data_IF_221611239445
#
_entry.id   IF_221611239445
#
_cell.length_a   1.000
_cell.length_b   1.000
_cell.length_c   1.000
_cell.angle_alpha   90.00
_cell.angle_beta   90.00
_cell.angle_gamma   90.00
#
_symmetry.space_group_name_H-M   'P 1'
#
loop_
_entity.id
_entity.type
_entity.pdbx_description
1 polymer ?
#
# COMPACT_ATOMS: atom_id res chain seq x y z
N UNK A 1 13.85 2.53 85.87
CA UNK A 1 13.05 3.20 84.68
C UNK A 1 13.07 4.21 84.39
N UNK A 2 13.79 4.96 84.43
CA UNK A 2 14.45 6.08 83.48
C UNK A 2 15.25 5.76 82.29
N UNK A 3 16.23 4.93 82.85
CA UNK A 3 17.19 4.40 82.32
C UNK A 3 16.82 3.28 80.72
N UNK A 4 15.50 2.65 81.50
CA UNK A 4 14.84 1.77 80.38
C UNK A 4 13.90 2.81 79.69
N UNK A 5 13.39 3.84 79.92
CA UNK A 5 13.01 4.50 78.79
C UNK A 5 14.04 5.47 77.55
N UNK A 6 14.69 5.76 78.36
CA UNK A 6 16.41 6.65 77.31
C UNK A 6 16.77 5.30 76.35
N UNK A 7 16.54 3.93 76.62
CA UNK A 7 17.61 2.81 75.95
C UNK A 7 16.50 2.76 74.62
N UNK A 8 14.79 2.51 75.20
CA UNK A 8 14.23 2.38 74.10
C UNK A 8 13.64 3.65 73.48
N UNK A 9 14.07 4.96 73.14
CA UNK A 9 14.12 5.71 72.57
C UNK A 9 15.15 6.00 71.78
N UNK A 10 16.60 5.28 72.33
CA UNK A 10 17.78 5.45 71.56
C UNK A 10 17.54 4.37 70.38
N UNK A 11 16.65 3.03 70.91
CA UNK A 11 16.61 2.25 69.79
C UNK A 11 15.84 2.28 68.75
N UNK A 12 14.45 3.11 69.12
CA UNK A 12 13.40 3.99 68.07
C UNK A 12 13.83 5.13 67.00
N UNK A 13 14.72 5.40 67.83
CA UNK A 13 15.35 6.51 66.63
C UNK A 13 16.38 6.14 65.86
N UNK A 14 17.60 4.77 66.25
CA UNK A 14 18.33 4.11 65.73
C UNK A 14 17.27 3.00 64.32
N UNK A 15 16.28 2.64 64.73
CA UNK A 15 15.39 2.01 63.56
C UNK A 15 14.55 2.74 62.77
N UNK A 16 14.28 4.39 63.04
CA UNK A 16 14.15 5.25 61.81
C UNK A 16 15.18 5.72 61.33
N UNK A 17 16.10 5.71 61.31
CA UNK A 17 17.33 6.20 60.70
C UNK A 17 17.67 5.12 59.85
N UNK A 18 17.84 4.24 60.10
CA UNK A 18 17.34 2.68 59.59
C UNK A 18 17.08 2.62 58.43
N UNK A 19 15.63 3.03 58.87
CA UNK A 19 14.60 2.65 58.10
C UNK A 19 14.79 4.22 56.59
N UNK A 20 14.94 5.07 57.44
CA UNK A 20 14.88 6.20 56.76
C UNK A 20 15.80 6.16 55.62
N UNK A 21 17.58 5.74 55.60
CA UNK A 21 18.54 5.25 55.07
C UNK A 21 18.57 4.30 53.94
N UNK A 22 17.63 3.25 54.38
CA UNK A 22 17.24 2.08 53.41
C UNK A 22 16.26 2.46 52.34
N UNK A 23 15.49 3.27 52.46
CA UNK A 23 13.97 3.95 51.71
C UNK A 23 14.66 4.98 51.04
N UNK A 24 15.81 5.59 51.39
CA UNK A 24 16.40 6.60 50.40
C UNK A 24 17.38 5.78 49.72
N UNK A 25 17.48 4.83 49.62
CA UNK A 25 18.73 3.89 48.87
C UNK A 25 17.93 3.62 47.84
N UNK A 26 16.98 3.07 48.45
CA UNK A 26 16.11 2.40 47.34
C UNK A 26 15.24 3.10 46.33
N UNK A 27 14.97 4.33 46.89
CA UNK A 27 14.43 5.35 45.99
C UNK A 27 15.07 6.06 45.27
N UNK A 28 16.91 6.14 45.45
CA UNK A 28 18.08 6.48 44.53
C UNK A 28 18.42 5.42 42.98
N UNK A 29 18.33 3.82 43.80
CA UNK A 29 18.66 3.27 42.89
C UNK A 29 17.37 2.98 41.77
N UNK A 30 16.10 3.47 42.54
CA UNK A 30 14.76 2.84 41.55
C UNK A 30 15.19 4.18 40.43
N UNK A 31 15.49 5.39 40.43
CA UNK A 31 15.70 6.30 39.77
C UNK A 31 16.75 6.39 38.77
N UNK A 32 18.03 5.64 39.48
CA UNK A 32 19.07 5.27 38.56
C UNK A 32 18.68 4.41 37.57
N UNK A 33 17.93 3.24 37.61
CA UNK A 33 16.85 2.26 36.95
C UNK A 33 16.53 2.79 35.86
N UNK A 34 15.67 3.93 36.15
CA UNK A 34 15.04 4.43 34.62
C UNK A 34 15.39 5.03 34.25
N UNK A 35 16.33 6.29 34.57
CA UNK A 35 17.58 7.04 33.94
C UNK A 35 18.35 5.94 32.81
N UNK A 36 18.86 4.95 33.33
CA UNK A 36 19.75 3.72 32.42
C UNK A 36 18.84 3.39 31.34
N UNK A 37 17.32 3.22 31.87
CA UNK A 37 16.46 2.46 30.82
C UNK A 37 16.34 3.34 29.89
N UNK A 38 15.99 4.74 30.18
CA UNK A 38 15.52 5.71 29.52
C UNK A 38 16.84 6.20 28.22
N UNK A 39 17.96 5.98 28.45
CA UNK A 39 18.90 5.98 28.25
C UNK A 39 19.17 5.18 27.15
N UNK A 40 18.74 3.90 27.22
CA UNK A 40 19.19 3.00 26.19
C UNK A 40 18.15 2.88 25.12
N UNK A 41 16.59 3.51 25.42
CA UNK A 41 15.70 3.58 24.77
C UNK A 41 15.97 4.28 23.49
N UNK A 42 16.25 5.61 23.57
CA UNK A 42 16.90 7.07 23.01
C UNK A 42 18.09 6.24 22.43
N UNK A 43 18.75 5.83 22.38
CA UNK A 43 20.14 5.04 21.62
C UNK A 43 19.78 3.97 21.25
N UNK A 44 18.77 3.26 21.36
CA UNK A 44 18.23 2.52 20.66
C UNK A 44 17.50 3.29 19.00
N UNK A 45 16.70 3.93 19.31
CA UNK A 45 15.80 4.84 18.38
C UNK A 45 16.68 5.39 17.49
N UNK A 46 17.64 6.21 18.14
CA UNK A 46 18.66 6.81 17.13
C UNK A 46 19.50 5.79 15.98
N UNK A 47 20.10 4.20 16.39
CA UNK A 47 20.62 3.40 16.01
C UNK A 47 19.42 2.94 15.08
N UNK A 48 18.48 2.83 15.44
CA UNK A 48 16.99 2.30 14.59
C UNK A 48 17.00 3.34 13.08
N UNK A 49 17.07 4.17 13.53
CA UNK A 49 16.80 5.30 11.95
C UNK A 49 18.16 5.60 11.69
N UNK A 50 19.36 5.51 12.02
CA UNK A 50 20.76 5.07 11.51
C UNK A 50 21.33 4.87 10.59
N UNK A 51 20.58 3.02 11.06
CA UNK A 51 20.86 1.82 10.23
C UNK A 51 19.53 1.62 9.21
N UNK A 52 18.42 2.18 9.06
CA UNK A 52 17.33 2.33 8.59
C UNK A 52 17.88 3.22 7.20
N UNK A 53 18.87 4.49 7.17
CA UNK A 53 19.41 5.07 6.55
C UNK A 53 18.29 6.17 6.36
N UNK A 54 17.01 6.91 7.44
CA UNK A 54 16.53 7.42 7.38
C UNK A 54 16.15 8.58 8.31
N UNK A 55 15.95 9.55 7.82
CA UNK A 55 15.78 10.62 8.39
C UNK A 55 14.69 10.68 9.60
N UNK A 56 15.35 11.28 10.83
CA UNK A 56 14.42 10.63 12.06
C UNK A 56 13.41 11.78 12.14
N UNK A 57 12.15 11.41 11.88
CA UNK A 57 10.65 12.14 12.16
C UNK A 57 11.19 13.20 13.06
N UNK A 58 10.70 14.41 12.57
CA UNK A 58 10.64 15.66 13.16
C UNK A 58 9.92 15.79 14.44
N UNK A 59 8.91 14.78 14.80
CA UNK A 59 8.09 14.86 15.92
C UNK A 59 9.34 14.21 17.21
N UNK A 60 9.80 12.94 16.71
CA UNK A 60 10.70 12.17 17.02
C UNK A 60 11.68 12.81 17.57
N UNK A 61 12.60 13.43 16.66
CA UNK A 61 13.95 14.42 16.90
C UNK A 61 13.77 15.40 17.97
N UNK A 62 12.53 15.82 18.16
CA UNK A 62 12.40 16.78 19.40
C UNK A 62 11.85 15.82 20.25
N UNK A 63 11.42 15.46 20.66
CA UNK A 63 11.24 14.52 21.41
C UNK A 63 12.30 13.93 22.06
N UNK A 64 13.49 13.34 21.46
CA UNK A 64 14.64 12.79 21.82
C UNK A 64 15.52 13.89 22.32
N UNK A 65 15.44 15.06 21.56
CA UNK A 65 16.25 16.57 22.71
C UNK A 65 15.56 16.91 23.67
N UNK A 66 14.33 16.99 23.58
CA UNK A 66 13.73 17.16 25.00
C UNK A 66 13.90 16.25 26.65
N UNK A 67 14.10 14.91 25.92
CA UNK A 67 14.96 13.88 27.14
C UNK A 67 16.19 13.84 27.25
N UNK A 68 16.89 14.02 25.99
CA UNK A 68 18.55 14.29 26.41
C UNK A 68 18.77 15.84 26.72
N UNK A 69 17.99 16.71 27.40
CA UNK A 69 18.34 18.05 27.23
C UNK A 69 17.64 17.75 29.05
N UNK A 70 16.93 17.12 29.52
CA UNK A 70 16.47 16.78 30.57
C UNK A 70 17.41 15.86 31.51
N UNK A 71 18.33 15.26 30.45
CA UNK A 71 19.25 14.34 31.67
C UNK A 71 20.78 15.00 31.69
N UNK A 72 20.75 15.82 30.67
CA UNK A 72 22.46 17.05 30.70
C UNK A 72 21.80 18.17 32.21
N UNK A 73 20.44 18.39 32.29
CA UNK A 73 20.65 19.65 33.62
C UNK A 73 20.90 19.41 35.25
N UNK A 74 20.67 17.90 35.18
CA UNK A 74 20.37 17.44 36.93
C UNK A 74 21.28 16.36 36.99
N UNK A 75 21.85 16.26 37.81
CA UNK A 75 22.82 15.24 38.29
C UNK A 75 22.30 14.22 39.50
N UNK A 76 21.23 15.06 40.14
CA UNK A 76 19.92 13.93 41.09
C UNK A 76 19.06 14.71 40.95
N UNK A 77 17.76 13.28 40.18
CA UNK A 77 17.28 13.78 39.79
C UNK A 77 16.04 13.41 41.43
N UNK A 78 14.63 14.43 41.71
CA UNK A 78 14.08 14.29 43.07
C UNK A 78 12.91 13.27 42.64
N UNK A 79 12.13 12.61 43.59
CA UNK A 79 10.94 12.01 43.68
C UNK A 79 9.74 12.53 42.31
N UNK A 80 9.95 14.08 43.00
CA UNK A 80 8.45 14.76 42.15
C UNK A 80 8.94 14.95 40.81
N UNK A 81 10.31 14.74 40.27
CA UNK A 81 10.56 14.71 38.66
C UNK A 81 10.35 13.42 38.17
N UNK A 82 9.91 12.62 38.84
CA UNK A 82 9.24 11.30 38.33
C UNK A 82 8.37 11.52 37.18
N UNK A 83 6.98 12.22 37.94
CA UNK A 83 5.92 12.38 36.78
C UNK A 83 6.53 13.05 35.53
N UNK A 84 7.23 14.35 35.48
CA UNK A 84 7.67 14.87 34.31
C UNK A 84 8.84 13.78 33.67
N UNK A 85 8.96 12.87 34.14
CA UNK A 85 9.99 11.60 33.40
C UNK A 85 8.87 10.75 32.16
N UNK A 86 7.61 10.39 33.39
CA UNK A 86 6.93 9.78 32.35
C UNK A 86 5.96 10.51 31.55
N UNK A 87 5.98 11.80 31.80
CA UNK A 87 5.04 12.90 30.87
C UNK A 87 6.34 12.81 29.72
N UNK A 88 7.00 13.02 29.51
CA UNK A 88 8.11 13.26 28.53
C UNK A 88 8.46 12.01 27.70
N UNK A 89 8.15 10.66 28.51
CA UNK A 89 8.44 9.21 27.69
C UNK A 89 7.51 9.43 26.99
N UNK A 90 5.71 9.56 27.78
CA UNK A 90 4.31 9.41 26.79
C UNK A 90 4.88 10.23 25.42
N UNK A 91 5.08 11.49 25.63
CA UNK A 91 4.95 12.40 24.43
C UNK A 91 6.40 11.32 23.39
N UNK A 92 7.17 11.00 23.86
CA UNK A 92 8.12 10.08 23.02
C UNK A 92 7.61 9.13 22.15
N UNK A 93 6.47 8.10 23.12
CA UNK A 93 6.21 7.20 22.16
C UNK A 93 4.96 7.28 21.72
N UNK A 94 4.30 8.29 21.78
CA UNK A 94 3.13 9.05 21.10
C UNK A 94 4.08 9.45 19.83
N UNK A 95 4.91 10.34 19.67
CA UNK A 95 5.41 10.30 18.41
C UNK A 95 6.06 9.75 17.62
N UNK A 96 6.68 8.58 18.08
CA UNK A 96 6.74 7.69 17.37
C UNK A 96 6.25 6.56 17.19
N UNK A 97 4.57 6.39 17.69
CA UNK A 97 3.09 5.60 17.57
C UNK A 97 2.79 6.29 15.78
N UNK A 98 2.63 7.87 15.80
CA UNK A 98 2.38 8.81 14.73
C UNK A 98 3.04 8.59 13.79
N UNK A 99 4.42 8.59 13.79
CA UNK A 99 5.39 8.13 12.61
C UNK A 99 4.70 7.05 12.16
N UNK A 100 5.13 5.81 12.66
CA UNK A 100 4.80 4.43 12.38
C UNK A 100 3.57 4.49 11.86
N UNK A 101 2.13 4.81 12.12
CA UNK A 101 0.83 5.04 11.47
C UNK A 101 0.92 5.91 10.18
N UNK A 102 1.62 7.26 10.46
CA UNK A 102 1.72 7.86 9.13
C UNK A 102 2.43 6.90 8.19
N UNK A 103 3.46 6.30 8.12
CA UNK A 103 4.28 5.40 7.63
C UNK A 103 3.45 3.96 7.01
N UNK A 104 2.80 3.72 7.38
CA UNK A 104 1.76 2.55 7.50
C UNK A 104 0.56 3.23 6.35
N UNK A 105 -0.08 4.41 6.63
CA UNK A 105 -0.90 4.75 6.09
C UNK A 105 -0.69 5.08 4.85
N UNK A 106 0.38 5.93 4.19
CA UNK A 106 1.25 5.80 3.13
C UNK A 106 1.84 5.11 2.11
N UNK A 107 2.12 4.28 2.89
CA UNK A 107 2.67 2.53 2.23
C UNK A 107 1.41 2.18 1.69
N UNK A 108 0.34 1.91 2.17
CA UNK A 108 -1.28 1.58 2.31
C UNK A 108 -1.80 2.40 1.13
N UNK A 109 -1.58 3.37 1.05
CA UNK A 109 -2.28 4.48 0.11
C UNK A 109 -1.31 4.00 -1.52
N UNK A 110 -0.13 3.95 -1.29
CA UNK A 110 0.55 3.49 -2.04
C UNK A 110 0.58 2.30 -2.73
N UNK A 111 0.27 1.30 -2.01
CA UNK A 111 -0.44 -0.45 -2.33
C UNK A 111 -1.46 -0.24 -2.76
N UNK A 112 -2.36 0.49 -2.72
CA UNK A 112 -3.93 0.75 -3.47
C UNK A 112 -3.94 1.82 -5.03
N UNK A 113 -3.25 2.37 -4.82
CA UNK A 113 -3.17 3.56 -5.67
C UNK A 113 -2.84 2.89 -7.08
N UNK A 114 -4.15 3.09 -8.24
CA UNK A 114 -3.86 2.72 -9.53
C UNK A 114 -2.64 2.94 -10.13
N UNK A 115 -2.04 1.58 -11.07
CA UNK A 115 -1.13 1.79 -11.63
C UNK A 115 -0.89 3.44 -12.36
N UNK A 116 0.50 3.55 -13.20
CA UNK A 116 -0.02 4.87 -14.18
C UNK A 116 -0.94 4.84 -14.94
N UNK A 117 -2.02 5.76 -15.65
CA UNK A 117 -2.81 5.51 -16.64
C UNK A 117 -4.01 4.42 -16.12
N UNK A 118 -3.97 4.23 -14.79
CA UNK A 118 -5.19 3.76 -14.73
C UNK A 118 -5.99 4.46 -14.06
N UNK A 119 -7.28 4.05 -13.96
CA UNK A 119 -8.50 4.69 -12.86
C UNK A 119 -8.77 3.64 -12.02
N UNK A 120 -8.85 3.33 -10.78
CA UNK A 120 -9.44 2.47 -9.94
C UNK A 120 -10.99 3.17 -9.76
N UNK A 121 -12.15 2.08 -10.35
CA UNK A 121 -13.48 2.45 -10.05
C UNK A 121 -13.83 1.23 -9.28
N UNK A 122 -14.79 0.95 -8.01
CA UNK A 122 -15.76 0.51 -7.33
C UNK A 122 -16.17 0.20 -7.91
N UNK A 123 -16.93 -1.44 -7.70
CA UNK A 123 -18.04 -1.93 -8.79
C UNK A 123 -18.86 -2.48 -7.94
N UNK A 124 -20.06 -2.57 -7.44
CA UNK A 124 -20.80 -3.66 -6.77
C UNK A 124 -21.15 -4.67 -7.59
N UNK A 125 -21.30 -5.79 -7.62
CA UNK A 125 -21.31 -7.54 -8.63
C UNK A 125 -22.50 -6.77 -9.45
N UNK A 126 -23.50 -6.46 -9.33
CA UNK A 126 -24.43 -6.00 -9.68
C UNK A 126 -24.43 -4.53 -10.80
N UNK A 127 -23.33 -3.91 -10.37
CA UNK A 127 -23.44 -2.83 -11.32
C UNK A 127 -22.13 -3.58 -12.82
N UNK A 128 -21.53 -4.10 -12.44
CA UNK A 128 -20.41 -5.16 -13.27
C UNK A 128 -21.14 -5.92 -13.82
N UNK A 129 -22.15 -6.60 -13.42
CA UNK A 129 -22.45 -7.36 -14.73
C UNK A 129 -23.44 -6.59 -15.48
N UNK A 130 -24.47 -5.22 -14.86
CA UNK A 130 -25.02 -4.55 -15.94
C UNK A 130 -23.70 -3.78 -16.83
N UNK A 131 -22.93 -2.72 -16.41
CA UNK A 131 -22.15 -2.40 -17.26
C UNK A 131 -21.34 -4.01 -18.43
N UNK A 132 -21.28 -4.97 -18.06
CA UNK A 132 -20.68 -6.01 -19.11
C UNK A 132 -21.56 -6.53 -19.78
N UNK A 133 -22.78 -6.07 -20.30
CA UNK A 133 -23.91 -6.38 -20.65
C UNK A 133 -24.14 -5.78 -21.36
N UNK A 134 -23.52 -4.18 -20.85
CA UNK A 134 -24.03 -2.68 -21.63
C UNK A 134 -22.76 -2.52 -23.02
N UNK A 135 -21.45 -3.19 -22.19
CA UNK A 135 -20.25 -3.09 -23.14
C UNK A 135 -20.42 -4.12 -24.06
N UNK A 136 -21.13 -5.41 -24.09
CA UNK A 136 -21.45 -5.93 -25.09
C UNK A 136 -22.66 -5.35 -26.10
N UNK A 137 -23.53 -4.77 -25.65
CA UNK A 137 -24.37 -4.59 -26.54
C UNK A 137 -23.77 -3.33 -26.91
N UNK A 138 -23.47 -2.23 -26.84
CA UNK A 138 -22.25 -1.06 -27.31
C UNK A 138 -21.44 -1.58 -28.38
N UNK A 139 -21.00 -2.86 -27.71
CA UNK A 139 -19.88 -3.43 -29.29
C UNK A 139 -20.56 -3.95 -30.19
N UNK A 140 -21.85 -4.70 -30.32
CA UNK A 140 -22.33 -4.80 -31.09
C UNK A 140 -23.08 -3.95 -31.81
N UNK A 141 -23.53 -2.48 -31.67
CA UNK A 141 -24.04 -1.15 -31.81
C UNK A 141 -22.87 -0.49 -32.81
N UNK A 142 -21.32 -0.63 -32.30
CA UNK A 142 -20.01 0.52 -32.60
C UNK A 142 -19.86 -0.25 -33.85
N UNK A 143 -19.95 -2.23 -34.18
CA UNK A 143 -19.99 -2.83 -35.06
C UNK A 143 -20.58 -2.11 -36.51
N UNK A 144 -20.06 -1.60 -37.57
CA UNK A 144 -20.25 -0.53 -38.82
C UNK A 144 -21.27 -1.43 -39.54
N UNK A 145 -22.39 -2.61 -38.75
CA UNK A 145 -23.33 -2.87 -39.44
C UNK A 145 -24.55 -1.79 -39.18
N UNK A 146 -24.74 -1.82 -37.85
CA UNK A 146 -25.62 -0.84 -37.19
C UNK A 146 -25.79 0.42 -37.66
N UNK A 147 -26.82 0.64 -37.87
CA UNK A 147 -27.18 2.38 -38.28
C UNK A 147 -28.41 3.02 -37.90
N UNK A 148 -28.47 2.27 -36.88
CA UNK A 148 -29.79 2.72 -36.04
C UNK A 148 -29.39 4.18 -34.85
N UNK A 149 -27.95 4.57 -34.57
CA UNK A 149 -27.56 5.98 -33.65
C UNK A 149 -26.45 6.42 -34.31
N UNK A 150 -25.97 7.26 -34.25
CA UNK A 150 -24.96 8.17 -34.25
C UNK A 150 -24.25 7.95 -33.21
N UNK A 151 -23.26 6.53 -33.26
CA UNK A 151 -22.36 6.18 -32.06
C UNK A 151 -20.99 6.34 -32.39
N UNK A 152 -20.10 6.28 -31.98
CA UNK A 152 -18.92 6.13 -32.51
C UNK A 152 -18.62 4.78 -32.29
N UNK A 153 -17.71 4.46 -33.81
CA UNK A 153 -17.89 3.10 -33.99
C UNK A 153 -16.30 2.81 -34.15
N UNK A 154 -16.03 1.90 -34.19
CA UNK A 154 -14.74 0.83 -34.26
C UNK A 154 -14.38 1.32 -35.72
N UNK A 155 -12.85 2.23 -35.72
CA UNK A 155 -12.57 2.51 -37.01
C UNK A 155 -12.22 1.58 -37.78
N UNK A 156 -11.14 0.65 -37.27
CA UNK A 156 -10.72 -0.40 -37.78
C UNK A 156 -10.70 -1.97 -36.91
N UNK A 157 -10.20 -3.31 -37.60
CA UNK A 157 -10.10 -4.18 -37.00
C UNK A 157 -9.85 -4.79 -35.60
N UNK A 158 -8.26 -3.66 -35.56
CA UNK A 158 -7.69 -3.78 -34.04
C UNK A 158 -8.43 -2.85 -33.43
N UNK A 159 -8.85 -2.35 -33.72
CA UNK A 159 -9.91 -0.96 -32.48
C UNK A 159 -10.74 -2.23 -31.97
N UNK A 160 -11.91 -2.98 -32.92
CA UNK A 160 -12.78 -3.57 -32.31
C UNK A 160 -12.44 -5.03 -32.00
N UNK A 161 -10.83 -5.36 -31.78
CA UNK A 161 -10.45 -6.81 -31.25
C UNK A 161 -9.92 -6.07 -29.93
N UNK A 162 -8.98 -4.86 -29.73
CA UNK A 162 -9.06 -4.12 -28.76
C UNK A 162 -9.97 -3.60 -27.45
N UNK A 163 -11.59 -3.57 -28.15
CA UNK A 163 -12.81 -3.66 -27.57
C UNK A 163 -13.19 -4.68 -27.46
N UNK A 164 -12.75 -5.74 -28.12
CA UNK A 164 -13.40 -7.19 -27.48
C UNK A 164 -12.48 -7.63 -26.18
N UNK A 165 -11.35 -7.56 -26.56
CA UNK A 165 -10.03 -7.67 -25.66
C UNK A 165 -10.22 -7.32 -23.98
N UNK A 166 -10.95 -6.08 -23.85
CA UNK A 166 -11.78 -5.11 -23.01
C UNK A 166 -12.85 -5.77 -22.07
N UNK A 167 -13.75 -5.93 -22.83
CA UNK A 167 -15.08 -6.77 -22.33
C UNK A 167 -14.52 -8.34 -21.67
N UNK A 168 -13.54 -8.74 -22.44
CA UNK A 168 -13.19 -10.30 -21.87
C UNK A 168 -12.70 -9.71 -20.13
N UNK A 169 -12.06 -8.80 -20.34
CA UNK A 169 -11.07 -8.01 -18.93
C UNK A 169 -12.11 -8.13 -17.92
N UNK A 170 -13.00 -7.41 -18.52
CA UNK A 170 -14.17 -6.93 -17.72
C UNK A 170 -15.32 -8.14 -17.41
N UNK A 171 -15.42 -9.04 -18.01
CA UNK A 171 -16.54 -10.26 -18.07
C UNK A 171 -15.62 -11.26 -16.93
N UNK A 172 -14.35 -11.12 -17.32
CA UNK A 172 -13.34 -12.30 -16.23
C UNK A 172 -13.14 -11.70 -15.11
N UNK A 173 -13.59 -10.55 -14.47
CA UNK A 173 -13.59 -9.44 -12.99
C UNK A 173 -14.70 -9.88 -12.70
N UNK A 174 -15.68 -10.59 -13.45
CA UNK A 174 -17.09 -11.02 -12.64
C UNK A 174 -17.01 -12.51 -11.41
N UNK A 175 -17.14 -12.54 -10.61
CA UNK A 175 -16.78 -13.77 -9.82
C UNK A 175 -17.75 -14.81 -10.31
N UNK A 176 -16.69 -16.19 -10.10
CA UNK A 176 -17.16 -17.40 -10.73
C UNK A 176 -18.71 -17.85 -10.64
N UNK A 177 -19.38 -18.08 -9.16
CA UNK A 177 -20.95 -18.31 -8.88
C UNK A 177 -21.68 -17.44 -9.37
N UNK A 178 -21.39 -15.82 -10.04
CA UNK A 178 -22.51 -14.77 -10.41
C UNK A 178 -22.22 -14.55 -11.90
N UNK A 179 -21.31 -15.17 -12.79
CA UNK A 179 -21.09 -15.54 -14.30
C UNK A 179 -22.44 -15.78 -15.15
N UNK A 180 -22.62 -15.04 -15.86
CA UNK A 180 -24.00 -15.34 -16.46
C UNK A 180 -23.75 -16.59 -17.71
N UNK A 181 -22.56 -16.78 -18.19
CA UNK A 181 -22.04 -17.46 -18.69
C UNK A 181 -20.71 -18.43 -18.07
N UNK A 182 -20.91 -19.73 -18.40
CA UNK A 182 -20.31 -20.68 -17.67
C UNK A 182 -18.80 -20.89 -18.48
N UNK A 183 -18.71 -20.50 -19.76
CA UNK A 183 -17.85 -20.41 -20.70
C UNK A 183 -17.56 -18.88 -21.50
N UNK A 184 -16.66 -17.92 -20.69
CA UNK A 184 -16.41 -16.93 -21.11
C UNK A 184 -15.33 -17.13 -22.69
N UNK A 185 -14.52 -18.34 -22.83
CA UNK A 185 -13.79 -18.24 -24.42
C UNK A 185 -14.60 -18.56 -25.17
N UNK A 186 -15.58 -19.04 -25.07
CA UNK A 186 -16.20 -19.32 -26.50
C UNK A 186 -17.02 -17.96 -26.56
N UNK A 187 -17.29 -16.95 -25.74
CA UNK A 187 -18.07 -15.92 -25.66
C UNK A 187 -16.98 -14.41 -26.35
N UNK A 188 -15.94 -14.67 -26.06
CA UNK A 188 -14.20 -14.29 -26.47
C UNK A 188 -14.37 -14.68 -28.07
N UNK A 189 -14.46 -15.89 -28.13
CA UNK A 189 -14.29 -16.40 -29.58
C UNK A 189 -15.16 -15.94 -30.42
N UNK A 190 -16.55 -15.90 -29.99
CA UNK A 190 -17.55 -15.66 -31.24
C UNK A 190 -17.55 -14.06 -31.42
N UNK A 191 -17.13 -13.07 -30.37
CA UNK A 191 -16.82 -11.51 -30.81
C UNK A 191 -15.23 -11.79 -31.81
N UNK A 192 -14.50 -12.36 -31.65
CA UNK A 192 -13.34 -12.55 -32.55
C UNK A 192 -14.30 -12.46 -33.73
N UNK A 193 -14.40 -13.99 -34.27
CA UNK A 193 -15.74 -14.38 -35.41
C UNK A 193 -16.10 -13.23 -35.80
N UNK A 194 -16.86 -12.90 -34.91
CA UNK A 194 -17.84 -11.37 -35.90
C UNK A 194 -16.90 -10.44 -36.54
N UNK A 195 -15.78 -9.97 -35.97
CA UNK A 195 -15.06 -9.19 -36.38
C UNK A 195 -13.92 -9.49 -37.50
N UNK A 196 -13.72 -10.86 -37.36
CA UNK A 196 -12.95 -11.64 -38.23
C UNK A 196 -13.85 -11.82 -39.91
N UNK A 197 -14.97 -12.14 -39.91
CA UNK A 197 -15.89 -11.85 -40.79
C UNK A 197 -16.50 -11.16 -41.49
N UNK A 198 -16.50 -9.35 -41.06
CA UNK A 198 -16.75 -8.38 -41.32
C UNK A 198 -15.44 -7.85 -41.87
N UNK A 199 -14.77 -7.78 -41.62
CA UNK A 199 -13.57 -7.14 -41.92
C UNK A 199 -12.45 -7.82 -43.25
N UNK A 200 -12.76 -9.31 -43.79
CA UNK A 200 -12.67 -9.65 -44.73
C UNK A 200 -12.52 -9.21 -45.95
N UNK A 201 -11.77 -9.17 -46.89
CA UNK A 201 -11.24 -8.08 -48.07
C UNK A 201 -12.51 -8.62 -48.81
N UNK A 202 -13.48 -7.58 -49.41
CA UNK A 202 -14.27 -8.03 -50.23
C UNK A 202 -14.09 -9.25 -51.60
N UNK A 203 -15.03 -9.87 -52.28
CA UNK A 203 -15.05 -11.04 -53.01
C UNK A 203 -13.86 -10.35 -53.98
N UNK A 204 -14.69 -8.81 -54.53
CA UNK A 204 -13.46 -8.61 -55.61
C UNK A 204 -12.19 -7.84 -55.40
N UNK A 205 -11.85 -7.91 -54.21
CA UNK A 205 -10.23 -7.61 -53.61
C UNK A 205 -9.62 -8.75 -53.49
N UNK A 206 -10.31 -9.60 -53.35
CA UNK A 206 -9.74 -11.69 -53.22
C UNK A 206 -9.42 -11.69 -55.07
N UNK A 207 -9.88 -11.33 -55.97
CA UNK A 207 -9.99 -11.80 -57.45
C UNK A 207 -8.43 -10.82 -57.97
N UNK A 208 -8.65 -9.91 -57.53
CA UNK A 208 -7.47 -8.67 -57.61
C UNK A 208 -6.04 -9.21 -56.95
N UNK A 209 -6.06 -9.58 -55.80
CA UNK A 209 -4.91 -10.41 -54.81
C UNK A 209 -4.66 -11.61 -55.40
N UNK A 210 -5.40 -12.50 -55.55
CA UNK A 210 -5.06 -13.59 -56.66
C UNK A 210 -4.51 -13.44 -58.13
N UNK A 211 -4.56 -12.56 -58.59
CA UNK A 211 -4.99 -12.20 -60.16
C UNK A 211 -3.65 -11.62 -60.17
N UNK A 212 -3.09 -10.94 -58.61
CA UNK A 212 -1.96 -9.76 -58.41
C UNK A 212 -0.44 -10.91 -58.28
N UNK A 213 -0.53 -12.12 -57.34
CA UNK A 213 -0.30 -13.08 -56.99
C UNK A 213 0.58 -14.20 -58.39
N UNK A 214 -0.68 -14.41 -59.04
CA UNK A 214 -0.18 -14.86 -60.25
C UNK A 214 0.42 -13.90 -61.39
N UNK A 215 0.12 -12.88 -61.41
CA UNK A 215 1.24 -11.72 -62.55
C UNK A 215 2.78 -12.11 -61.53
N UNK A 216 2.98 -12.10 -60.58
CA UNK A 216 4.34 -11.85 -60.19
C UNK A 216 5.10 -13.37 -60.43
N UNK A 217 3.81 -14.31 -59.70
CA UNK A 217 4.68 -15.54 -60.50
C UNK A 217 5.21 -16.06 -61.47
N UNK A 218 4.30 -15.16 -62.67
CA UNK A 218 4.73 -14.92 -63.73
C UNK A 218 5.76 -14.23 -64.66
N UNK A 219 6.11 -13.45 -63.73
CA UNK A 219 7.54 -12.28 -64.02
C UNK A 219 8.82 -12.90 -63.46
N UNK A 220 8.79 -13.57 -62.95
CA UNK A 220 10.51 -14.20 -62.42
C UNK A 220 10.93 -15.14 -63.79
N UNK A 221 12.36 -14.86 -64.20
CA UNK A 221 12.37 -14.66 -65.10
C UNK A 221 13.27 -16.80 -64.73
N UNK A 222 13.29 -17.47 -65.89
CA UNK A 222 14.00 -18.74 -66.22
C UNK A 222 15.08 -18.51 -66.20
N UNK A 223 16.10 -18.19 -64.67
CA UNK A 223 17.27 -18.38 -64.81
C UNK A 223 17.74 -19.50 -65.22
N UNK A 224 18.11 -19.80 -66.33
CA UNK A 224 18.63 -20.74 -67.26
C UNK A 224 20.06 -21.40 -67.20
N UNK A 225 20.44 -22.95 -66.71
CA UNK A 225 21.33 -23.96 -66.63
C UNK A 225 22.58 -22.78 -67.76
N UNK A 226 23.58 -23.31 -66.68
CA UNK A 226 25.22 -23.64 -67.11
C UNK A 226 25.89 -23.91 -66.00
#
# INVERSE_FOLDING_TARGET
MIVLLIVVGLLAALLWACWSSARSYYQHGRIRGMDEAVRQIVRGIGRHYEMAARATPEGVSKAMADIKAMFSQRPHLKTKDIERYHLQLSILADAIGEACCSKGQAQGVEMMAPAEGYIRVDLSVIELLQLSRLAHLGFLHMMPNYRGLEIQRFSDELDAQEGTRSIYKLESAIPLNERPFADLITHYKGREQLISDWWQPTPADRVGYVRGLGSLVALAPATASS
#
